data_IF_290131261986
#
_entry.id   IF_290131261986
#
_cell.length_a   1.000
_cell.length_b   1.000
_cell.length_c   1.000
_cell.angle_alpha   90.00
_cell.angle_beta   90.00
_cell.angle_gamma   90.00
#
_symmetry.space_group_name_H-M   'P 1'
#
loop_
_entity.id
_entity.type
_entity.pdbx_description
1 polymer ?
#
# COMPACT_ATOMS: atom_id res chain seq x y z
N UNK A 1 -65.46 41.96 -21.07
CA UNK A 1 -65.84 40.38 -20.47
C UNK A 1 -64.23 40.05 -19.67
N UNK A 2 -63.95 41.47 -19.08
CA UNK A 2 -63.98 41.12 -16.99
C UNK A 2 -65.13 40.38 -16.66
N UNK A 3 -64.34 40.08 -15.78
CA UNK A 3 -65.26 39.05 -14.47
C UNK A 3 -64.15 39.27 -12.98
N UNK A 4 -64.21 40.36 -12.28
CA UNK A 4 -64.84 40.39 -11.25
C UNK A 4 -64.01 39.50 -10.05
N UNK A 5 -63.39 40.01 -8.94
CA UNK A 5 -63.04 39.90 -7.68
C UNK A 5 -64.47 40.35 -7.19
N UNK A 6 -64.88 40.28 -6.02
CA UNK A 6 -64.05 40.06 -4.63
C UNK A 6 -64.40 38.95 -3.80
N UNK A 7 -63.56 39.02 -2.93
CA UNK A 7 -63.20 38.92 -0.79
C UNK A 7 -64.21 38.35 0.04
N UNK A 8 -63.50 37.74 1.28
CA UNK A 8 -63.30 38.31 2.79
C UNK A 8 -63.15 37.54 3.60
N UNK A 9 -62.28 38.08 4.31
CA UNK A 9 -61.38 37.60 5.45
C UNK A 9 -62.52 36.93 6.90
N UNK A 10 -61.98 35.87 7.51
CA UNK A 10 -61.98 36.23 9.18
C UNK A 10 -61.05 35.49 10.26
N UNK A 11 -60.34 36.38 10.93
CA UNK A 11 -59.02 36.11 11.58
C UNK A 11 -60.17 35.33 12.76
N UNK A 12 -58.99 34.04 13.23
CA UNK A 12 -59.21 34.73 15.36
C UNK A 12 -58.17 33.21 15.43
N UNK A 13 -57.71 33.34 16.99
CA UNK A 13 -56.66 32.73 17.66
C UNK A 13 -56.69 32.31 18.41
N UNK A 14 -55.56 31.86 19.43
CA UNK A 14 -55.86 29.98 19.94
C UNK A 14 -56.52 29.40 20.80
N UNK A 15 -56.63 28.18 21.32
CA UNK A 15 -57.02 27.86 22.51
C UNK A 15 -55.73 27.09 23.58
N UNK A 16 -55.40 27.59 24.09
CA UNK A 16 -54.57 26.51 25.18
C UNK A 16 -55.24 25.55 25.61
N UNK A 17 -55.07 24.59 26.19
CA UNK A 17 -55.28 23.66 26.97
C UNK A 17 -54.13 22.78 28.12
N UNK A 18 -54.01 23.19 29.11
CA UNK A 18 -52.60 22.58 30.41
C UNK A 18 -53.17 21.16 30.49
N UNK A 19 -52.64 20.22 30.49
CA UNK A 19 -52.85 18.79 31.66
C UNK A 19 -51.86 18.61 32.05
N UNK A 20 -51.93 18.31 33.34
CA UNK A 20 -50.56 17.78 34.33
C UNK A 20 -50.01 16.79 34.37
N UNK A 21 -49.13 17.02 35.06
CA UNK A 21 -48.12 15.91 34.87
C UNK A 21 -48.19 14.25 35.56
N UNK A 22 -47.90 13.43 35.26
CA UNK A 22 -47.37 12.03 35.93
C UNK A 22 -46.18 11.50 35.50
N UNK A 23 -45.62 11.64 36.55
CA UNK A 23 -43.32 11.10 36.48
C UNK A 23 -44.27 9.70 37.17
N UNK A 24 -43.89 8.55 36.02
CA UNK A 24 -43.92 7.36 36.34
C UNK A 24 -42.00 6.90 36.19
N UNK A 25 -41.36 6.83 37.37
CA UNK A 25 -40.01 6.11 36.99
C UNK A 25 -40.05 4.33 37.18
N UNK A 26 -39.91 4.55 35.81
CA UNK A 26 -39.12 2.84 35.75
C UNK A 26 -38.47 2.71 34.92
N UNK A 27 -37.37 2.25 35.70
CA UNK A 27 -36.05 2.05 35.82
C UNK A 27 -36.19 0.22 34.49
N UNK A 28 -35.11 0.37 33.99
CA UNK A 28 -34.45 -1.27 33.00
C UNK A 28 -33.38 -0.65 32.60
N UNK A 29 -32.22 -0.98 32.79
CA UNK A 29 -31.57 -1.56 31.83
C UNK A 29 -30.40 -0.50 31.21
N UNK A 30 -29.73 0.02 31.17
CA UNK A 30 -29.16 0.58 29.91
C UNK A 30 -28.24 -0.71 29.01
N UNK A 31 -28.74 -0.40 27.57
CA UNK A 31 -28.11 -0.63 26.43
C UNK A 31 -26.14 -0.58 27.01
N UNK A 32 -25.46 -1.56 27.55
CA UNK A 32 -23.88 -1.31 27.73
C UNK A 32 -24.05 -1.67 25.80
N UNK A 33 -23.44 -0.50 25.67
CA UNK A 33 -22.64 -0.85 23.95
C UNK A 33 -21.61 -1.87 24.25
N UNK A 34 -22.03 -2.96 23.29
CA UNK A 34 -21.31 -4.21 23.68
C UNK A 34 -20.19 -3.80 23.43
N UNK A 35 -19.37 -4.06 24.02
CA UNK A 35 -17.52 -4.41 24.52
C UNK A 35 -17.27 -4.84 23.34
N UNK A 36 -15.95 -4.00 22.55
CA UNK A 36 -15.63 -4.93 21.54
C UNK A 36 -15.41 -6.03 21.68
N UNK A 37 -15.80 -7.31 21.04
CA UNK A 37 -15.02 -8.39 21.36
C UNK A 37 -13.49 -8.93 21.82
N UNK A 38 -12.98 -9.70 22.68
CA UNK A 38 -11.54 -9.83 22.92
C UNK A 38 -10.75 -10.13 21.27
N UNK A 39 -10.03 -8.99 20.74
CA UNK A 39 -9.85 -9.66 19.58
C UNK A 39 -8.35 -10.09 19.74
N UNK A 40 -8.64 -11.36 19.35
CA UNK A 40 -7.71 -12.64 19.20
C UNK A 40 -6.59 -12.45 18.56
N UNK A 41 -5.16 -12.45 19.34
CA UNK A 41 -3.69 -12.54 19.11
C UNK A 41 -3.60 -13.66 17.87
N UNK A 42 -2.98 -13.57 16.96
CA UNK A 42 -2.93 -14.57 15.74
C UNK A 42 -1.46 -14.95 15.60
N UNK A 43 -1.49 -15.98 16.46
CA UNK A 43 -0.05 -16.48 15.91
C UNK A 43 0.32 -16.92 14.21
N UNK A 44 1.24 -16.39 14.24
CA UNK A 44 1.46 -16.48 12.09
C UNK A 44 1.87 -17.94 11.87
N UNK A 45 2.04 -18.81 10.80
CA UNK A 45 2.96 -19.83 11.07
C UNK A 45 3.97 -19.55 10.96
N UNK A 46 4.86 -20.66 10.96
CA UNK A 46 6.13 -20.86 10.89
C UNK A 46 6.69 -20.98 9.17
N UNK A 47 7.63 -20.33 9.00
CA UNK A 47 7.76 -19.63 7.46
C UNK A 47 8.08 -21.23 6.84
N UNK A 48 7.65 -20.96 5.75
CA UNK A 48 7.39 -22.24 4.74
C UNK A 48 8.63 -22.69 3.86
N UNK A 49 9.11 -23.87 5.03
CA UNK A 49 10.22 -24.32 4.79
C UNK A 49 10.31 -25.59 3.07
N UNK A 50 9.30 -25.04 2.69
CA UNK A 50 8.80 -26.67 1.39
C UNK A 50 9.59 -25.46 0.15
N UNK A 51 11.03 -25.63 0.12
CA UNK A 51 11.41 -26.13 -1.29
C UNK A 51 10.75 -27.11 -2.38
N UNK A 52 10.59 -27.04 -3.05
CA UNK A 52 10.03 -27.88 -3.85
C UNK A 52 11.47 -28.50 -4.32
N UNK A 53 11.68 -29.93 -4.33
CA UNK A 53 12.73 -30.45 -4.44
C UNK A 53 13.38 -30.06 -6.12
N UNK A 54 13.84 -28.93 -6.28
CA UNK A 54 15.09 -28.92 -7.32
C UNK A 54 16.27 -28.34 -6.38
N UNK A 55 17.11 -28.30 -6.87
CA UNK A 55 18.51 -28.03 -6.51
C UNK A 55 18.75 -26.39 -6.72
N UNK A 56 18.34 -26.24 -5.30
CA UNK A 56 18.10 -24.67 -5.07
C UNK A 56 19.37 -24.23 -4.96
N UNK A 57 20.08 -23.46 -5.95
CA UNK A 57 21.50 -22.96 -6.05
C UNK A 57 21.38 -22.16 -4.57
N UNK A 58 22.28 -22.73 -3.59
CA UNK A 58 21.92 -21.92 -2.16
C UNK A 58 22.43 -20.53 -2.42
N UNK A 59 22.29 -19.95 -1.89
CA UNK A 59 22.29 -18.38 -2.02
C UNK A 59 23.60 -18.51 -1.53
N UNK A 60 24.37 -17.90 -2.41
CA UNK A 60 25.74 -17.69 -2.02
C UNK A 60 26.03 -17.49 -0.13
N UNK A 61 26.99 -17.93 0.09
CA UNK A 61 26.94 -17.82 1.76
C UNK A 61 27.79 -16.30 1.55
N UNK A 62 27.20 -15.65 2.22
CA UNK A 62 27.36 -13.89 2.36
C UNK A 62 26.24 -12.86 1.60
N UNK A 63 25.25 -13.34 0.61
CA UNK A 63 24.49 -12.61 0.30
C UNK A 63 23.90 -11.76 1.02
N UNK A 64 23.72 -10.30 1.13
CA UNK A 64 23.62 -9.45 2.22
C UNK A 64 21.45 -9.42 2.20
N UNK A 65 20.68 -8.92 3.04
CA UNK A 65 19.36 -9.05 2.52
C UNK A 65 19.63 -7.44 2.18
N UNK A 66 18.27 -7.41 0.76
CA UNK A 66 18.27 -5.86 0.62
C UNK A 66 18.23 -4.89 1.43
N UNK A 67 18.51 -3.69 0.77
CA UNK A 67 19.07 -2.66 2.19
C UNK A 67 17.56 -2.43 2.84
N UNK A 68 16.80 -2.17 2.19
CA UNK A 68 15.15 -1.31 2.34
C UNK A 68 14.60 -2.77 3.55
N UNK A 69 14.65 -3.84 3.05
CA UNK A 69 14.49 -5.14 4.56
C UNK A 69 15.50 -4.62 5.91
N UNK A 70 16.93 -4.60 5.23
CA UNK A 70 17.51 -4.55 6.28
C UNK A 70 17.12 -3.48 7.54
N UNK A 71 17.20 -2.27 7.07
CA UNK A 71 17.03 -1.02 7.26
C UNK A 71 15.17 -0.88 7.85
N UNK A 72 13.89 -1.66 7.77
CA UNK A 72 12.90 -1.60 8.13
C UNK A 72 13.54 -2.60 9.61
N UNK A 73 14.01 -3.87 9.16
CA UNK A 73 14.47 -4.70 10.56
C UNK A 73 15.03 -4.28 11.75
N UNK A 74 15.85 -3.16 11.73
CA UNK A 74 16.81 -2.58 12.37
C UNK A 74 15.68 -1.72 13.65
N UNK A 75 14.39 -1.18 12.32
CA UNK A 75 13.88 -0.31 13.38
C UNK A 75 12.88 -1.04 14.53
N UNK A 76 12.86 -0.32 16.12
CA UNK A 76 11.71 -0.79 17.13
C UNK A 76 11.56 0.48 17.72
N UNK A 77 10.20 0.81 18.44
CA UNK A 77 9.68 1.74 19.53
C UNK A 77 8.58 2.17 18.69
N UNK A 78 8.31 3.04 19.39
CA UNK A 78 6.73 4.20 19.15
C UNK A 78 7.44 5.19 18.28
N UNK A 79 6.16 5.63 17.09
CA UNK A 79 6.54 6.71 16.47
C UNK A 79 6.07 7.90 17.00
N UNK A 80 6.99 9.07 17.51
CA UNK A 80 6.89 10.06 17.89
C UNK A 80 6.15 11.08 16.84
N UNK A 81 5.64 12.51 17.25
CA UNK A 81 5.02 13.33 16.50
C UNK A 81 5.73 13.68 14.95
N UNK A 82 5.01 13.57 13.71
CA UNK A 82 5.47 13.86 12.50
C UNK A 82 6.07 15.04 12.33
N UNK A 83 6.88 15.19 10.93
CA UNK A 83 7.68 16.40 10.63
C UNK A 83 7.60 16.43 9.56
N UNK A 84 7.88 17.37 9.07
CA UNK A 84 7.50 17.60 7.41
C UNK A 84 9.38 17.39 6.94
N UNK A 85 9.40 16.84 5.94
CA UNK A 85 10.84 16.25 5.25
C UNK A 85 10.65 17.66 4.38
N UNK A 86 9.87 17.20 3.42
CA UNK A 86 9.87 18.29 1.93
C UNK A 86 8.15 18.81 2.23
N UNK A 87 8.04 19.53 0.55
CA UNK A 87 6.03 19.76 1.03
C UNK A 87 6.25 20.38 -0.58
N UNK A 88 4.80 20.06 -1.09
CA UNK A 88 4.33 20.34 -2.70
C UNK A 88 4.68 19.60 -3.75
N UNK A 89 4.69 17.65 -3.05
CA UNK A 89 4.78 17.27 -3.52
C UNK A 89 3.38 16.85 -4.92
N UNK A 90 3.47 16.74 -6.18
CA UNK A 90 2.47 16.05 -6.92
C UNK A 90 1.87 14.48 -7.24
N UNK A 91 1.10 14.37 -6.41
CA UNK A 91 0.15 12.88 -6.07
C UNK A 91 1.83 12.22 -5.74
N UNK A 92 2.38 11.82 -4.87
CA UNK A 92 3.52 11.47 -4.74
C UNK A 92 3.13 9.77 -4.72
N UNK A 93 3.92 8.97 -5.12
CA UNK A 93 3.54 7.10 -4.66
C UNK A 93 4.45 6.31 -4.05
N UNK A 94 5.41 6.35 -4.38
CA UNK A 94 6.70 5.35 -3.77
C UNK A 94 7.97 6.11 -3.17
N UNK A 95 8.32 5.74 -1.98
CA UNK A 95 9.96 5.92 -1.87
C UNK A 95 10.78 5.26 -2.03
N UNK A 96 12.55 5.12 -2.30
CA UNK A 96 13.27 4.46 -2.74
C UNK A 96 14.55 5.32 -1.79
N UNK A 97 15.07 4.42 -0.97
CA UNK A 97 15.55 5.24 0.10
C UNK A 97 16.85 5.03 -0.47
N UNK A 98 18.02 5.78 -0.88
CA UNK A 98 19.46 5.41 -1.34
C UNK A 98 20.45 5.41 -0.23
N UNK A 99 21.25 4.72 -0.66
CA UNK A 99 22.48 4.66 0.42
C UNK A 99 23.19 5.38 0.95
N UNK A 100 23.23 6.85 0.14
CA UNK A 100 23.32 8.20 0.65
C UNK A 100 22.65 8.43 2.09
N UNK A 101 21.77 8.05 1.97
CA UNK A 101 20.62 8.54 3.08
C UNK A 101 19.58 9.54 1.84
N UNK A 102 20.03 10.05 1.06
CA UNK A 102 18.76 10.69 0.38
C UNK A 102 17.75 9.42 -0.32
N UNK A 103 16.76 10.03 -0.82
CA UNK A 103 15.34 9.26 -1.41
C UNK A 103 15.04 9.58 -3.08
N UNK A 104 14.79 8.40 -3.34
CA UNK A 104 14.14 9.24 -4.66
C UNK A 104 12.55 8.74 -4.60
N UNK A 105 11.66 9.32 -4.76
CA UNK A 105 10.24 9.39 -4.64
C UNK A 105 9.02 9.58 -6.12
N UNK A 106 8.81 8.57 -6.58
CA UNK A 106 7.99 8.88 -8.11
C UNK A 106 6.80 9.69 -7.51
N UNK A 107 6.04 10.41 -8.41
CA UNK A 107 5.18 11.31 -8.79
C UNK A 107 4.11 10.74 -9.99
N UNK A 108 2.69 10.26 -9.45
CA UNK A 108 2.30 9.51 -10.22
C UNK A 108 1.76 10.04 -11.41
N UNK A 109 1.04 11.35 -11.01
CA UNK A 109 0.92 12.07 -12.55
C UNK A 109 1.74 13.32 -13.54
N UNK A 110 2.82 13.44 -12.97
CA UNK A 110 3.50 14.12 -13.91
C UNK A 110 4.74 12.89 -14.35
N UNK A 111 4.81 12.02 -13.87
CA UNK A 111 5.26 10.69 -14.38
C UNK A 111 7.55 10.92 -14.21
N UNK A 112 7.63 12.09 -12.65
CA UNK A 112 8.88 12.67 -12.54
C UNK A 112 9.36 11.58 -11.31
N UNK A 113 10.35 11.27 -11.12
CA UNK A 113 11.23 11.12 -9.83
C UNK A 113 11.83 11.84 -9.13
N UNK A 114 11.92 12.75 -8.05
CA UNK A 114 12.12 13.48 -7.44
C UNK A 114 13.52 12.76 -6.69
N UNK A 115 14.71 13.46 -6.53
CA UNK A 115 15.33 13.05 -5.43
C UNK A 115 15.43 14.00 -4.27
N UNK A 116 14.80 13.15 -3.00
CA UNK A 116 14.96 13.95 -1.61
C UNK A 116 15.99 13.98 -1.13
N UNK A 117 17.19 15.25 -0.53
CA UNK A 117 18.40 15.46 -0.15
C UNK A 117 17.89 16.40 0.58
N UNK A 118 19.30 16.07 1.63
CA UNK A 118 19.46 17.36 2.59
C UNK A 118 20.81 18.18 1.99
N UNK A 119 20.70 19.40 1.46
CA UNK A 119 21.70 20.67 1.07
C UNK A 119 21.69 21.84 1.92
N UNK A 120 22.78 21.99 2.47
CA UNK A 120 23.35 22.90 3.71
C UNK A 120 22.55 22.60 4.70
N UNK A 121 21.92 21.62 5.48
CA UNK A 121 20.91 21.33 6.56
C UNK A 121 19.50 21.33 6.14
N UNK A 122 19.08 21.61 5.04
CA UNK A 122 18.13 21.61 4.51
C UNK A 122 17.71 20.38 3.52
N UNK A 123 16.28 19.81 3.88
CA UNK A 123 15.89 19.04 2.75
C UNK A 123 15.47 19.80 1.59
N UNK A 124 15.67 19.31 0.92
CA UNK A 124 14.93 19.56 -1.08
C UNK A 124 14.36 18.30 -1.36
N UNK A 125 13.72 18.61 -2.55
CA UNK A 125 12.83 17.59 -3.49
C UNK A 125 13.19 18.19 -4.84
N UNK A 126 14.42 17.49 -5.76
CA UNK A 126 15.00 18.28 -6.96
C UNK A 126 14.29 16.80 -7.73
N UNK A 127 13.88 17.35 -9.51
CA UNK A 127 13.93 16.56 -10.36
C UNK A 127 15.07 15.57 -11.00
N UNK A 128 15.11 14.59 -10.71
CA UNK A 128 16.31 13.59 -11.77
C UNK A 128 15.66 13.42 -12.70
N UNK A 129 16.57 14.28 -13.30
CA UNK A 129 16.45 13.75 -15.23
C UNK A 129 16.42 12.71 -16.05
N UNK A 130 15.20 12.26 -16.56
CA UNK A 130 14.95 11.50 -17.35
C UNK A 130 14.71 11.66 -18.80
N UNK A 131 15.24 10.80 -19.80
CA UNK A 131 14.91 11.17 -21.24
C UNK A 131 13.84 11.34 -21.57
N UNK A 132 12.35 11.67 -21.07
CA UNK A 132 11.25 11.74 -21.66
C UNK A 132 11.18 13.48 -21.61
N UNK A 133 10.08 13.79 -22.12
CA UNK A 133 9.42 15.43 -22.28
C UNK A 133 9.38 15.97 -20.51
N UNK A 134 10.46 17.10 -20.74
CA UNK A 134 10.09 17.93 -19.59
C UNK A 134 11.27 17.14 -18.58
N UNK A 135 12.06 16.07 -18.55
CA UNK A 135 12.64 15.54 -17.92
C UNK A 135 11.97 14.58 -17.13
N UNK A 136 11.03 13.99 -17.33
CA UNK A 136 10.02 12.98 -17.20
C UNK A 136 10.47 11.38 -18.03
N UNK A 137 9.78 10.59 -16.91
CA UNK A 137 10.53 8.91 -17.16
C UNK A 137 9.33 8.58 -18.61
N UNK A 138 9.44 8.46 -19.73
CA UNK A 138 9.21 8.11 -20.92
C UNK A 138 8.22 7.03 -21.47
N UNK A 139 7.61 7.37 -22.52
CA UNK A 139 6.09 6.86 -22.55
C UNK A 139 5.55 6.05 -21.19
N UNK A 140 5.38 6.80 -20.68
CA UNK A 140 4.55 7.00 -19.09
C UNK A 140 3.22 7.92 -19.35
N UNK A 141 1.87 7.39 -19.43
CA UNK A 141 0.83 7.62 -19.43
C UNK A 141 -0.79 7.64 -18.32
N UNK A 142 -0.23 8.91 -17.46
CA UNK A 142 -1.06 8.73 -16.17
C UNK A 142 -2.35 8.76 -16.45
N UNK A 143 -3.68 7.71 -16.09
CA UNK A 143 -4.87 7.87 -15.97
C UNK A 143 -5.46 6.86 -14.72
N UNK A 144 -6.32 7.84 -14.05
CA UNK A 144 -7.12 7.06 -12.89
C UNK A 144 -6.18 6.96 -11.80
N UNK A 145 -6.09 6.03 -11.88
CA UNK A 145 -5.36 5.79 -10.34
C UNK A 145 -3.57 4.80 -11.00
N UNK A 146 -3.50 4.63 -12.06
CA UNK A 146 -2.43 4.56 -13.33
C UNK A 146 -1.44 6.09 -13.41
N UNK A 147 0.20 5.62 -13.62
CA UNK A 147 1.00 6.58 -14.26
C UNK A 147 1.95 5.98 -13.70
N UNK A 148 3.34 6.79 -12.78
CA UNK A 148 4.90 6.52 -12.89
C UNK A 148 4.42 5.95 -11.14
N UNK A 149 4.33 4.40 -10.96
CA UNK A 149 3.94 4.18 -9.64
C UNK A 149 4.96 3.70 -8.97
N UNK A 150 5.32 1.85 -8.08
CA UNK A 150 6.28 1.57 -7.07
C UNK A 150 7.69 1.50 -8.09
N UNK A 151 8.63 1.92 -6.64
CA UNK A 151 10.32 2.38 -7.20
C UNK A 151 10.42 1.16 -6.50
N UNK A 152 11.38 0.38 -7.04
CA UNK A 152 12.58 -0.04 -5.93
C UNK A 152 14.22 -0.13 -6.32
N UNK A 153 14.80 -0.16 -5.43
CA UNK A 153 16.41 -0.42 -5.99
C UNK A 153 16.96 -1.86 -5.97
N UNK A 154 17.82 -2.28 -6.39
CA UNK A 154 18.02 -3.18 -7.05
C UNK A 154 19.18 -4.02 -5.73
N UNK A 155 18.90 -5.21 -5.60
CA UNK A 155 19.55 -5.29 -4.39
C UNK A 155 21.34 -5.36 -4.12
N UNK A 156 21.60 -5.20 -5.63
CA UNK A 156 22.81 -4.46 -6.24
C UNK A 156 23.06 -3.44 -6.19
N UNK A 157 22.22 -2.59 -5.73
CA UNK A 157 22.35 -0.99 -6.17
C UNK A 157 23.57 -0.12 -6.31
N UNK A 158 24.69 -0.37 -5.57
CA UNK A 158 25.78 0.59 -4.74
C UNK A 158 26.81 0.15 -5.94
N UNK A 159 26.49 -1.48 -6.79
CA UNK A 159 27.11 -1.45 -8.10
C UNK A 159 26.64 -1.35 -9.15
N UNK A 160 25.30 -1.73 -9.31
CA UNK A 160 24.48 -1.75 -10.45
C UNK A 160 23.93 -0.52 -11.51
N UNK A 161 23.57 0.16 -10.07
CA UNK A 161 22.61 1.15 -9.87
C UNK A 161 21.46 1.29 -10.86
N UNK A 162 20.46 0.34 -10.28
CA UNK A 162 19.50 -0.14 -11.03
C UNK A 162 18.22 0.74 -10.12
N UNK A 163 17.39 1.44 -10.80
CA UNK A 163 16.22 1.65 -10.57
C UNK A 163 15.44 1.26 -11.29
N UNK A 164 14.12 0.34 -10.10
CA UNK A 164 13.24 -0.18 -11.13
C UNK A 164 12.13 0.80 -10.69
N UNK A 165 10.98 0.62 -11.99
CA UNK A 165 10.03 1.65 -11.85
C UNK A 165 8.52 0.83 -12.85
N UNK A 166 7.42 0.93 -11.95
CA UNK A 166 6.14 0.33 -12.18
C UNK A 166 5.66 1.38 -13.21
N UNK A 167 4.97 1.02 -14.58
CA UNK A 167 4.80 2.65 -15.53
C UNK A 167 3.68 1.90 -15.70
N UNK A 168 2.26 2.89 -16.08
CA UNK A 168 0.99 2.81 -16.61
C UNK A 168 1.43 3.72 -17.97
N UNK A 169 1.36 2.54 -19.53
CA UNK A 169 1.67 3.46 -20.65
C UNK A 169 0.26 3.25 -21.65
N UNK A 170 0.42 4.06 -22.58
CA UNK A 170 -0.80 3.87 -23.55
C UNK A 170 -1.63 2.48 -23.97
N UNK A 171 -0.47 0.83 -23.61
CA UNK A 171 -1.04 0.17 -23.89
C UNK A 171 -1.58 -1.42 -23.01
N UNK A 172 -0.35 -0.63 -21.63
CA UNK A 172 -0.30 -1.54 -21.27
C UNK A 172 0.09 -1.25 -19.47
N UNK A 173 0.16 -2.13 -18.42
CA UNK A 173 1.39 -1.62 -17.68
C UNK A 173 2.24 -2.78 -17.22
N UNK A 174 3.51 -1.93 -16.80
CA UNK A 174 4.51 -2.51 -16.92
C UNK A 174 5.82 -2.34 -16.15
N UNK A 175 6.77 -3.24 -15.97
CA UNK A 175 8.10 -2.88 -15.15
C UNK A 175 9.26 -2.65 -15.90
N UNK A 176 9.84 -1.49 -15.72
CA UNK A 176 11.15 -1.12 -16.28
C UNK A 176 12.21 -1.04 -15.67
N UNK A 177 13.62 -0.61 -15.60
CA UNK A 177 14.74 -0.50 -15.40
C UNK A 177 15.36 0.42 -15.51
N UNK A 178 16.44 1.24 -14.85
CA UNK A 178 17.02 2.74 -15.63
C UNK A 178 17.94 2.81 -14.70
N UNK A 179 19.28 3.08 -15.19
CA UNK A 179 20.34 3.35 -14.30
C UNK A 179 20.30 4.87 -13.74
N UNK A 180 20.23 4.67 -12.74
CA UNK A 180 20.68 6.08 -11.90
C UNK A 180 22.19 6.33 -11.55
N UNK A 181 22.15 7.54 -11.82
CA UNK A 181 23.14 8.55 -11.79
C UNK A 181 23.37 9.68 -10.98
N UNK A 182 23.97 9.55 -9.46
CA UNK A 182 23.93 10.58 -8.99
C UNK A 182 24.40 11.36 -9.57
N UNK A 183 24.11 12.89 -9.19
CA UNK A 183 25.48 14.39 -9.46
C UNK A 183 26.38 14.62 -8.70
N UNK A 184 27.65 14.73 -8.97
CA UNK A 184 28.78 14.60 -7.99
C UNK A 184 28.61 15.75 -7.81
N UNK A 185 28.14 17.18 -7.68
CA UNK A 185 28.36 18.18 -7.42
C UNK A 185 27.30 18.68 -6.82
N UNK A 186 26.22 17.05 -6.30
CA UNK A 186 25.11 17.30 -5.49
C UNK A 186 23.74 17.77 -5.65
N UNK A 187 23.59 17.59 -6.71
CA UNK A 187 21.62 17.95 -7.17
C UNK A 187 21.43 16.75 -7.75
N UNK A 188 20.24 16.35 -8.60
CA UNK A 188 19.38 15.27 -8.45
C UNK A 188 19.70 14.08 -8.83
N UNK A 189 20.31 14.28 -10.31
CA UNK A 189 21.50 12.98 -10.66
C UNK A 189 20.60 13.00 -12.22
N UNK A 190 20.56 11.97 -13.06
CA UNK A 190 19.75 11.46 -14.13
C UNK A 190 19.81 9.86 -14.15
N UNK A 191 18.02 9.23 -15.38
CA UNK A 191 18.18 8.02 -15.35
C UNK A 191 18.48 7.75 -17.10
N UNK A 192 18.76 6.48 -17.54
CA UNK A 192 19.09 6.21 -18.42
C UNK A 192 17.77 6.15 -19.14
N UNK A 193 17.46 5.34 -20.59
CA UNK A 193 16.16 4.85 -21.39
C UNK A 193 15.76 3.62 -20.05
N UNK A 194 14.66 3.77 -20.38
CA UNK A 194 14.11 2.29 -19.89
C UNK A 194 14.42 1.19 -20.10
N UNK A 195 14.76 -0.21 -19.92
CA UNK A 195 14.64 -1.14 -20.12
C UNK A 195 13.73 -2.06 -19.76
N UNK A 196 12.78 -2.87 -20.22
CA UNK A 196 11.52 -3.20 -19.93
C UNK A 196 11.83 -4.65 -19.05
N UNK A 197 11.27 -4.94 -18.28
CA UNK A 197 11.29 -6.12 -17.18
C UNK A 197 10.31 -7.14 -17.22
N UNK A 198 9.21 -6.20 -17.06
CA UNK A 198 7.74 -7.40 -17.64
C UNK A 198 6.97 -6.05 -18.36
N UNK A 199 5.95 -6.84 -19.32
CA UNK A 199 5.47 -6.08 -20.48
C UNK A 199 4.45 -6.68 -20.38
N UNK A 200 2.73 -6.24 -20.97
CA UNK A 200 1.97 -6.48 -21.28
C UNK A 200 0.49 -7.36 -20.02
N UNK A 201 1.33 -6.34 -18.99
CA UNK A 201 0.12 -6.16 -17.80
C UNK A 201 -0.99 -5.77 -18.08
N UNK A 202 -2.39 -6.34 -17.97
CA UNK A 202 -3.51 -5.50 -18.74
C UNK A 202 -3.76 -4.27 -17.65
N UNK A 203 -3.86 -3.12 -18.37
CA UNK A 203 -4.46 -1.72 -17.90
C UNK A 203 -5.37 -1.49 -17.87
N UNK A 204 -5.63 -0.67 -16.66
CA UNK A 204 -7.55 0.02 -16.72
C UNK A 204 -7.64 1.47 -15.99
N UNK A 205 -8.41 1.80 -15.74
CA UNK A 205 -8.69 3.13 -15.26
C UNK A 205 -8.07 2.96 -13.49
N UNK A 206 -8.58 1.76 -13.60
CA UNK A 206 -8.00 1.53 -11.55
C UNK A 206 -7.46 -0.01 -11.61
N UNK A 207 -7.48 0.19 -9.89
CA UNK A 207 -6.76 -1.47 -9.42
C UNK A 207 -5.94 -2.04 -10.67
N UNK A 208 -4.68 -1.17 -10.82
CA UNK A 208 -3.08 -1.62 -10.98
C UNK A 208 -2.03 -2.12 -10.17
N UNK A 209 -2.67 -2.07 -8.72
CA UNK A 209 -1.05 -2.58 -8.19
C UNK A 209 -0.72 -1.62 -7.69
N UNK A 210 0.56 -1.97 -8.49
CA UNK A 210 2.01 -1.52 -8.67
C UNK A 210 3.17 -1.28 -8.03
N UNK A 211 3.07 -1.99 -7.11
CA UNK A 211 4.08 -2.36 -5.98
C UNK A 211 5.19 -2.79 -6.57
N UNK A 212 6.42 -2.37 -6.25
CA UNK A 212 7.84 -3.21 -6.33
C UNK A 212 8.69 -3.17 -4.92
N UNK A 213 9.06 -4.78 -5.23
CA UNK A 213 10.02 -4.45 -3.87
C UNK A 213 10.85 -5.89 -3.70
N UNK A 214 12.41 -5.85 -3.58
CA UNK A 214 12.77 -6.87 -3.70
C UNK A 214 12.89 -8.19 -2.31
N UNK A 215 12.44 -9.65 -2.36
CA UNK A 215 12.51 -9.90 -1.06
C UNK A 215 13.98 -10.36 -0.49
N UNK A 216 13.81 -11.46 0.57
CA UNK A 216 14.94 -11.77 0.95
C UNK A 216 15.78 -13.05 0.20
N UNK A 217 15.09 -13.37 -0.65
CA UNK A 217 15.51 -13.79 -1.80
C UNK A 217 15.89 -13.40 -3.11
N UNK A 218 16.49 -11.99 -3.06
CA UNK A 218 16.87 -10.89 -3.89
C UNK A 218 16.25 -11.31 -5.41
N UNK A 219 14.79 -11.95 -5.50
CA UNK A 219 13.83 -11.73 -6.11
C UNK A 219 13.24 -10.55 -6.34
N UNK A 220 12.62 -10.28 -7.47
CA UNK A 220 11.71 -8.83 -7.67
C UNK A 220 9.98 -9.31 -7.68
N UNK A 221 9.49 -8.95 -6.51
CA UNK A 221 7.65 -9.15 -6.91
C UNK A 221 7.37 -7.86 -6.80
N UNK A 222 6.37 -8.12 -7.78
CA UNK A 222 5.05 -7.37 -8.60
C UNK A 222 3.84 -7.34 -8.17
N UNK A 223 3.47 -6.39 -7.18
CA UNK A 223 1.68 -6.03 -7.17
C UNK A 223 1.43 -6.05 -8.64
N UNK A 224 -0.28 -6.62 -8.89
CA UNK A 224 -0.95 -6.29 -9.65
C UNK A 224 -2.28 -6.97 -9.40
N UNK A 225 -3.16 -5.63 -9.47
CA UNK A 225 -4.63 -5.60 -9.46
C UNK A 225 -5.61 -6.58 -10.40
N UNK A 226 -6.25 -6.48 -10.42
CA UNK A 226 -7.70 -6.94 -11.32
C UNK A 226 -8.30 -6.19 -12.70
N UNK A 227 -7.45 -4.98 -12.82
CA UNK A 227 -7.67 -4.11 -13.99
C UNK A 227 -9.29 -4.16 -14.06
N UNK A 228 -9.99 -4.08 -13.35
CA UNK A 228 -11.57 -3.80 -13.43
C UNK A 228 -12.30 -5.30 -13.90
N UNK A 229 -11.36 -6.37 -14.52
CA UNK A 229 -11.62 -7.67 -14.53
C UNK A 229 -11.54 -8.63 -13.62
N UNK A 230 -12.51 -8.59 -13.09
CA UNK A 230 -12.21 -10.07 -11.62
C UNK A 230 -11.70 -10.71 -11.56
N UNK A 231 -12.34 -11.76 -13.01
CA UNK A 231 -12.52 -13.08 -13.31
C UNK A 231 -10.54 -13.07 -13.93
N UNK A 232 -9.95 -12.74 -13.74
CA UNK A 232 -8.98 -12.54 -14.44
C UNK A 232 -7.81 -13.10 -13.07
N UNK A 233 -8.11 -12.65 -11.86
CA UNK A 233 -7.34 -13.09 -10.74
C UNK A 233 -7.45 -14.08 -10.31
N UNK A 234 -8.57 -15.35 -11.00
CA UNK A 234 -8.30 -16.54 -11.23
C UNK A 234 -7.75 -17.20 -12.08
N UNK A 235 -7.80 -16.97 -13.05
CA UNK A 235 -6.51 -17.02 -14.52
C UNK A 235 -5.95 -17.50 -14.27
N UNK A 236 -4.91 -18.39 -14.26
CA UNK A 236 -3.39 -18.78 -13.96
C UNK A 236 -2.41 -18.53 -15.46
N UNK A 237 -3.11 -17.60 -16.41
CA UNK A 237 -2.24 -17.35 -17.65
C UNK A 237 -2.39 -15.74 -17.34
N UNK A 238 -3.34 -15.21 -16.62
CA UNK A 238 -3.56 -13.37 -16.41
C UNK A 238 -2.30 -13.39 -15.58
N UNK A 239 -1.51 -12.03 -15.76
CA UNK A 239 -0.71 -11.15 -15.05
C UNK A 239 -1.58 -10.68 -14.15
N UNK A 240 -2.82 -9.94 -13.96
CA UNK A 240 -3.65 -9.10 -13.40
C UNK A 240 -4.79 -9.99 -12.43
N UNK A 241 -4.55 -9.45 -11.06
CA UNK A 241 -4.64 -10.09 -9.42
C UNK A 241 -3.75 -11.11 -9.05
N UNK A 242 -2.57 -10.55 -9.34
CA UNK A 242 -1.59 -11.55 -8.59
C UNK A 242 -0.46 -10.65 -7.94
N UNK A 243 0.32 -11.69 -7.15
CA UNK A 243 1.59 -10.98 -6.65
C UNK A 243 2.62 -12.35 -7.76
N UNK A 244 3.22 -11.58 -8.39
CA UNK A 244 4.34 -12.00 -9.54
C UNK A 244 5.65 -11.87 -8.82
N UNK A 245 6.65 -13.07 -9.08
CA UNK A 245 8.26 -13.09 -8.76
C UNK A 245 8.58 -13.71 -9.99
N UNK A 246 9.77 -12.39 -9.92
CA UNK A 246 11.03 -12.23 -11.25
C UNK A 246 12.23 -12.31 -10.74
N UNK A 247 12.75 -12.73 -11.60
CA UNK A 247 14.68 -12.51 -11.32
C UNK A 247 14.82 -10.83 -11.94
N UNK A 248 15.68 -10.38 -11.19
CA UNK A 248 16.15 -9.13 -11.52
C UNK A 248 16.22 -8.38 -12.84
N UNK A 249 16.31 -9.44 -14.05
CA UNK A 249 16.23 -9.38 -15.29
C UNK A 249 14.91 -9.77 -16.45
N UNK A 250 14.12 -9.93 -15.23
CA UNK A 250 12.34 -9.83 -15.90
C UNK A 250 12.38 -11.44 -15.92
N UNK A 251 13.07 -12.36 -15.96
CA UNK A 251 12.56 -14.03 -15.97
C UNK A 251 11.66 -14.71 -14.93
N UNK A 252 10.62 -15.61 -14.96
CA UNK A 252 9.98 -16.13 -14.08
C UNK A 252 10.84 -16.46 -12.80
N UNK A 253 10.80 -16.38 -11.64
CA UNK A 253 12.41 -16.94 -10.72
C UNK A 253 11.62 -18.14 -10.39
N UNK A 254 13.24 -18.98 -10.54
CA UNK A 254 13.29 -20.21 -9.65
C UNK A 254 12.21 -20.59 -8.84
N UNK A 255 11.88 -21.57 -8.59
CA UNK A 255 11.40 -21.95 -7.36
C UNK A 255 9.69 -21.32 -7.07
N UNK A 256 9.62 -20.43 -8.60
CA UNK A 256 8.04 -20.74 -8.67
C UNK A 256 6.64 -21.50 -8.59
N UNK A 257 5.69 -21.48 -8.01
CA UNK A 257 5.16 -22.88 -7.85
C UNK A 257 4.31 -23.13 -9.08
N UNK A 258 4.72 -22.59 -10.22
CA UNK A 258 4.22 -23.27 -11.60
C UNK A 258 5.87 -22.33 -12.11
N UNK A 259 6.32 -23.87 -13.25
CA UNK A 259 7.54 -23.61 -13.65
C UNK A 259 7.11 -22.46 -15.24
N UNK A 260 8.45 -21.98 -15.22
CA UNK A 260 7.72 -20.63 -16.32
C UNK A 260 6.80 -19.26 -16.24
N UNK A 261 6.11 -19.63 -14.96
CA UNK A 261 4.96 -18.44 -14.93
C UNK A 261 5.71 -17.69 -13.53
N UNK A 262 5.88 -16.59 -14.23
CA UNK A 262 5.78 -15.82 -13.16
C UNK A 262 5.11 -15.34 -11.49
N UNK A 263 3.79 -16.17 -11.70
CA UNK A 263 2.77 -16.15 -10.64
C UNK A 263 3.49 -16.54 -9.22
N UNK A 264 3.45 -15.82 -8.62
CA UNK A 264 3.62 -16.56 -7.06
C UNK A 264 2.62 -16.85 -6.14
N UNK A 265 1.35 -15.80 -6.18
CA UNK A 265 0.10 -16.06 -5.85
C UNK A 265 -0.85 -15.33 -6.69
N UNK A 266 -2.14 -15.70 -6.26
CA UNK A 266 -3.25 -15.24 -7.19
C UNK A 266 -4.29 -14.96 -6.46
N UNK A 267 -5.51 -15.06 -7.10
CA UNK A 267 -6.96 -14.28 -6.41
C UNK A 267 -7.03 -12.86 -5.30
N UNK A 268 -6.13 -11.68 -5.79
CA UNK A 268 -6.10 -10.61 -5.84
C UNK A 268 -6.60 -9.25 -6.41
N UNK A 269 -7.35 -8.31 -5.95
CA UNK A 269 -8.17 -7.62 -6.39
C UNK A 269 -7.15 -6.18 -6.76
N UNK A 270 -6.36 -5.56 -5.67
CA UNK A 270 -6.00 -4.21 -6.02
C UNK A 270 -4.90 -3.75 -4.71
N UNK A 271 -3.57 -5.31 -4.73
CA UNK A 271 -2.86 -5.39 -3.86
C UNK A 271 -1.61 -3.38 -4.07
N UNK A 272 -1.28 -2.84 -3.19
CA UNK A 272 -0.61 -2.10 -2.86
C UNK A 272 0.43 -1.62 -2.37
N UNK A 273 0.46 -2.72 -1.36
CA UNK A 273 2.24 -2.55 -0.31
C UNK A 273 2.34 -4.12 -0.31
N UNK A 274 3.81 -4.19 -0.16
CA UNK A 274 4.06 -5.92 0.54
C UNK A 274 5.85 -5.57 1.03
N UNK A 275 5.81 -6.40 2.05
CA UNK A 275 6.98 -6.37 2.62
C UNK A 275 7.14 -7.31 3.62
N UNK A 276 8.16 -8.36 4.14
CA UNK A 276 8.97 -9.39 4.99
C UNK A 276 9.77 -8.72 6.10
N UNK A 277 9.17 -10.29 6.89
CA UNK A 277 9.75 -9.71 8.14
C UNK A 277 11.30 -10.34 8.38
N UNK A 278 11.89 -10.26 9.72
CA UNK A 278 13.06 -10.93 9.84
C UNK A 278 13.20 -12.36 9.51
N UNK A 279 11.82 -13.23 9.72
CA UNK A 279 11.83 -14.68 9.06
C UNK A 279 11.19 -15.10 7.92
N UNK A 280 11.37 -14.07 6.81
CA UNK A 280 11.09 -13.75 5.62
C UNK A 280 9.82 -14.31 5.26
N UNK A 281 8.81 -13.81 6.38
CA UNK A 281 7.33 -14.08 6.08
C UNK A 281 6.93 -12.75 5.52
N UNK A 282 6.26 -12.81 3.85
CA UNK A 282 5.76 -11.80 3.66
C UNK A 282 4.37 -11.10 3.55
N UNK A 283 3.90 -10.08 4.25
CA UNK A 283 2.70 -9.44 4.13
C UNK A 283 2.71 -8.61 2.66
N UNK A 284 1.23 -8.52 2.81
CA UNK A 284 0.46 -7.60 1.61
C UNK A 284 -0.62 -6.83 1.99
N UNK A 285 -0.96 -5.62 1.68
CA UNK A 285 -1.92 -4.95 1.84
C UNK A 285 -2.26 -4.89 0.52
N UNK A 286 -3.92 -4.80 1.22
CA UNK A 286 -5.09 -4.63 -0.16
C UNK A 286 -6.26 -4.37 -0.09
N UNK A 287 -6.84 -3.55 -0.93
CA UNK A 287 -8.22 -2.76 -1.37
C UNK A 287 -9.02 -4.11 -1.50
N UNK A 288 -10.14 -4.50 -0.94
CA UNK A 288 -11.51 -4.34 -1.04
C UNK A 288 -12.40 -4.06 -1.54
N UNK A 289 -13.24 -4.19 -2.24
CA UNK A 289 -14.60 -3.77 -3.40
C UNK A 289 -15.27 -2.88 -2.60
N UNK A 290 -15.81 -3.50 -1.31
CA UNK A 290 -17.09 -2.49 -0.77
C UNK A 290 -16.89 -2.81 0.81
N UNK A 291 -16.76 -4.21 1.14
CA UNK A 291 -17.17 -4.62 2.94
C UNK A 291 -15.64 -4.87 3.29
N UNK A 292 -14.53 -5.15 2.75
CA UNK A 292 -12.87 -5.31 3.74
C UNK A 292 -11.92 -5.04 3.03
N UNK A 293 -11.13 -4.48 3.25
CA UNK A 293 -9.96 -3.85 3.06
C UNK A 293 -9.10 -5.05 4.07
N UNK A 294 -7.67 -5.82 3.58
CA UNK A 294 -6.93 -6.69 3.83
C UNK A 294 -5.76 -6.29 4.35
N UNK A 295 -5.62 -6.75 5.30
CA UNK A 295 -3.60 -7.81 5.44
C UNK A 295 -3.50 -8.50 5.08
N UNK A 296 -2.88 -9.53 4.00
CA UNK A 296 -2.84 -10.68 4.15
C UNK A 296 -1.33 -11.06 4.44
N UNK A 297 -1.05 -12.70 4.67
CA UNK A 297 -0.04 -13.10 5.13
C UNK A 297 0.07 -14.51 3.61
N UNK A 298 1.44 -13.87 2.72
CA UNK A 298 1.49 -14.23 1.40
C UNK A 298 2.39 -15.54 1.25
N UNK A 299 1.80 -16.66 1.43
CA UNK A 299 2.73 -18.13 0.93
C UNK A 299 2.31 -18.49 -0.81
N UNK A 300 3.60 -19.14 -0.91
CA UNK A 300 3.62 -19.58 -2.82
C UNK A 300 2.26 -20.16 -2.82
N UNK A 301 2.00 -20.58 -3.84
CA UNK A 301 0.88 -21.41 -4.02
C UNK A 301 -0.43 -21.21 -3.63
N UNK A 302 -0.89 -20.26 -3.00
CA UNK A 302 -1.88 -19.70 -2.37
C UNK A 302 -2.98 -19.13 -3.03
N UNK A 303 -3.75 -19.33 -2.96
CA UNK A 303 -5.21 -18.54 -3.57
C UNK A 303 -5.81 -17.88 -2.63
N UNK A 304 -6.27 -15.95 -2.52
CA UNK A 304 -7.19 -15.07 -2.02
C UNK A 304 -7.59 -14.90 -1.97
N UNK A 305 -8.59 -15.30 -3.08
CA UNK A 305 -10.16 -15.81 -2.76
C UNK A 305 -10.71 -15.07 -3.96
N UNK A 306 -10.06 -13.24 -3.78
CA UNK A 306 -10.97 -12.67 -5.37
C UNK A 306 -11.36 -13.27 -6.24
N UNK A 307 -12.38 -13.25 -6.84
CA UNK A 307 -13.23 -12.62 -6.69
C UNK A 307 -14.59 -13.01 -5.80
N UNK A 308 -14.39 -14.45 -5.77
CA UNK A 308 -14.94 -15.85 -5.28
C UNK A 308 -15.38 -15.43 -3.45
N UNK A 309 -14.56 -14.84 -2.86
CA UNK A 309 -14.72 -14.33 -1.53
C UNK A 309 -13.87 -12.96 -1.89
N UNK A 310 -14.48 -12.04 -0.68
CA UNK A 310 -13.77 -10.92 0.32
C UNK A 310 -13.59 -10.82 1.46
N UNK A 311 -12.75 -10.76 2.28
CA UNK A 311 -12.55 -10.72 3.70
C UNK A 311 -12.77 -11.98 4.06
N UNK A 312 -12.58 -11.96 5.73
CA UNK A 312 -13.35 -13.03 6.35
C UNK A 312 -14.16 -13.71 6.08
N UNK A 313 -14.97 -14.96 5.83
CA UNK A 313 -16.12 -15.38 5.91
C UNK A 313 -16.81 -15.97 6.95
N UNK A 314 -18.11 -15.63 7.25
CA UNK A 314 -18.25 -15.56 8.63
C UNK A 314 -18.54 -17.10 8.41
N UNK A 315 -18.01 -17.90 9.81
CA UNK A 315 -18.38 -19.39 10.03
C UNK A 315 -20.00 -19.36 10.03
N UNK A 316 -20.24 -20.55 10.25
CA UNK A 316 -21.97 -21.05 10.33
C UNK A 316 -22.31 -20.41 11.45
N UNK A 317 -21.55 -20.52 13.00
CA UNK A 317 -21.50 -19.84 13.92
C UNK A 317 -21.70 -18.31 13.84
N UNK A 318 -21.63 -17.42 12.69
CA UNK A 318 -20.92 -16.10 12.89
C UNK A 318 -19.37 -15.54 13.00
N UNK A 319 -18.83 -16.42 13.90
CA UNK A 319 -17.57 -16.05 14.03
C UNK A 319 -16.68 -15.29 12.89
N UNK A 320 -15.99 -14.77 12.40
CA UNK A 320 -15.06 -14.66 11.60
C UNK A 320 -13.96 -16.15 11.73
N UNK A 321 -14.40 -16.79 10.89
CA UNK A 321 -13.90 -17.98 10.49
C UNK A 321 -13.23 -18.07 9.47
N UNK A 322 -11.57 -18.80 9.34
CA UNK A 322 -10.54 -19.14 8.63
C UNK A 322 -11.38 -19.93 7.63
N UNK A 323 -11.69 -19.58 6.29
CA UNK A 323 -12.49 -19.35 5.00
C UNK A 323 -12.78 -20.82 5.34
N UNK A 324 -14.18 -21.31 5.48
CA UNK A 324 -14.76 -22.60 5.34
C UNK A 324 -14.93 -23.72 3.83
N UNK A 325 -13.67 -22.99 2.75
CA UNK A 325 -13.38 -23.34 1.59
C UNK A 325 -11.93 -23.17 2.27
N UNK A 326 -11.03 -24.66 2.08
CA UNK A 326 -9.61 -24.99 2.05
C UNK A 326 -9.16 -24.23 0.75
N UNK A 327 -9.82 -23.96 -0.19
CA UNK A 327 -9.18 -23.62 -1.18
C UNK A 327 -9.00 -22.41 -1.38
N UNK A 328 -9.37 -21.17 -0.62
CA UNK A 328 -8.74 -19.94 -0.03
C UNK A 328 -8.15 -19.55 0.80
N UNK A 329 -7.53 -18.65 0.98
CA UNK A 329 -6.42 -18.18 2.30
C UNK A 329 -6.78 -16.93 2.60
N UNK A 330 -7.23 -17.36 4.32
CA UNK A 330 -8.29 -15.95 4.34
C UNK A 330 -7.05 -14.66 5.19
N UNK A 331 -7.41 -13.18 5.08
CA UNK A 331 -6.21 -12.62 5.69
C UNK A 331 -6.28 -12.35 7.14
N UNK A 332 -4.61 -11.69 7.65
CA UNK A 332 -4.72 -11.66 8.58
C UNK A 332 -5.65 -10.82 9.51
N UNK A 333 -5.63 -9.55 8.88
CA UNK A 333 -6.66 -8.38 9.85
C UNK A 333 -7.73 -8.14 8.50
N UNK A 334 -8.99 -7.42 8.94
CA UNK A 334 -9.57 -7.27 7.68
C UNK A 334 -10.28 -5.35 8.67
N UNK A 335 -10.79 -4.73 7.74
CA UNK A 335 -10.77 -3.71 7.70
C UNK A 335 -12.29 -2.93 7.14
N UNK A 336 -13.50 -2.28 7.72
CA UNK A 336 -14.24 -1.79 6.52
C UNK A 336 -13.33 -0.80 5.64
N UNK A 337 -14.07 -0.30 4.33
CA UNK A 337 -13.16 0.09 3.39
C UNK A 337 -13.07 1.70 3.64
N UNK A 338 -13.94 2.35 4.69
CA UNK A 338 -13.64 3.90 5.38
C UNK A 338 -12.64 4.07 6.19
N UNK A 339 -12.51 2.64 6.75
CA UNK A 339 -11.16 2.64 8.01
C UNK A 339 -9.61 2.60 7.73
N UNK A 340 -9.51 2.27 6.20
CA UNK A 340 -8.30 2.32 5.31
C UNK A 340 -8.23 2.35 4.24
N UNK A 341 -8.07 1.40 2.99
CA UNK A 341 -8.39 1.63 1.70
C UNK A 341 -6.34 1.67 1.64
N UNK A 342 -5.62 -0.08 2.58
CA UNK A 342 -4.55 -0.20 2.85
C UNK A 342 -3.22 0.13 1.38
N UNK A 343 -2.41 0.66 1.75
CA UNK A 343 -1.50 1.29 0.43
C UNK A 343 -0.20 0.64 0.68
N UNK A 344 0.97 1.61 0.64
CA UNK A 344 2.15 1.02 1.41
C UNK A 344 2.33 0.48 2.53
N UNK A 345 3.43 -0.50 2.95
CA UNK A 345 3.24 -1.01 4.15
C UNK A 345 4.87 -1.39 4.32
N UNK A 346 4.93 -1.27 5.57
CA UNK A 346 6.86 -1.19 6.03
C UNK A 346 6.34 -2.77 6.95
N UNK A 347 7.46 -3.43 7.63
CA UNK A 347 7.27 -4.84 8.59
C UNK A 347 9.02 -4.35 8.84
N UNK A 348 8.92 -4.01 10.44
CA UNK A 348 9.85 -3.68 11.60
C UNK A 348 10.23 -5.07 12.59
N UNK A 349 11.12 -5.27 13.24
CA UNK A 349 11.30 -5.90 14.08
C UNK A 349 10.37 -6.06 15.27
N UNK A 350 9.01 -5.00 15.43
CA UNK A 350 8.29 -5.03 16.38
C UNK A 350 6.35 -4.48 15.95
N UNK A 351 6.39 -4.52 14.79
CA UNK A 351 5.50 -4.01 14.02
C UNK A 351 5.21 -4.21 12.42
N UNK A 352 3.94 -4.54 11.98
CA UNK A 352 3.70 -4.34 10.92
C UNK A 352 2.97 -2.65 10.48
N UNK A 353 3.56 -1.83 10.05
CA UNK A 353 2.61 -0.56 9.22
C UNK A 353 2.49 -0.38 7.79
N UNK A 354 1.06 0.36 7.91
CA UNK A 354 0.32 0.56 6.38
C UNK A 354 -0.83 1.42 6.59
N UNK A 355 0.07 2.26 5.70
CA UNK A 355 -0.24 3.48 5.24
C UNK A 355 -1.59 3.18 4.83
N UNK A 356 -2.75 3.88 5.13
CA UNK A 356 -3.87 4.13 4.86
C UNK A 356 -4.75 5.31 4.55
N UNK A 357 -5.34 5.48 3.08
CA UNK A 357 -5.75 6.64 1.75
C UNK A 357 -7.01 7.05 2.43
N UNK A 358 -8.10 5.81 2.39
CA UNK A 358 -9.37 7.09 2.63
C UNK A 358 -8.88 6.82 4.12
N UNK A 359 -8.92 5.99 5.05
CA UNK A 359 -8.68 5.66 6.52
C UNK A 359 -7.93 7.07 6.87
N UNK A 360 -7.04 7.62 6.19
CA UNK A 360 -6.68 9.17 6.50
C UNK A 360 -5.27 8.85 8.10
N UNK A 361 -4.94 7.21 7.61
CA UNK A 361 -4.15 7.25 9.38
C UNK A 361 -2.95 6.34 8.92
N UNK A 362 -2.39 5.85 9.91
CA UNK A 362 -0.83 5.05 9.53
C UNK A 362 -1.48 3.71 10.67
N UNK A 363 -2.11 2.79 10.05
CA UNK A 363 -2.00 1.67 10.74
C UNK A 363 -0.72 0.72 11.37
N UNK A 364 -0.69 0.33 12.71
CA UNK A 364 0.43 0.00 13.27
C UNK A 364 0.13 -1.54 13.88
N UNK A 365 0.90 -2.27 13.58
CA UNK A 365 -0.02 -3.32 13.76
C UNK A 365 1.58 -4.69 14.83
N UNK A 366 0.83 -4.39 16.06
CA UNK A 366 2.53 -4.76 17.24
C UNK A 366 2.80 -6.16 16.68
N UNK A 367 4.30 -6.62 16.07
CA UNK A 367 4.57 -8.04 15.66
C UNK A 367 5.57 -8.70 17.11
N UNK A 368 5.38 -9.88 17.73
CA UNK A 368 6.14 -10.45 18.61
C UNK A 368 6.51 -12.00 18.20
N UNK A 369 7.61 -12.02 18.27
CA UNK A 369 8.08 -13.76 17.46
C UNK A 369 6.81 -14.10 16.96
N UNK A 370 6.21 -13.40 16.20
CA UNK A 370 5.32 -13.62 14.84
C UNK A 370 3.62 -13.90 15.84
N UNK A 371 3.71 -13.22 16.37
CA UNK A 371 2.17 -12.90 17.37
C UNK A 371 1.46 -11.49 16.69
N UNK A 372 0.75 -11.81 15.85
CA UNK A 372 0.04 -9.95 15.71
C UNK A 372 -0.80 -9.49 16.96
N UNK A 373 -0.70 -8.32 17.05
CA UNK A 373 -1.54 -7.64 17.88
C UNK A 373 -2.44 -7.19 17.28
N UNK A 374 -3.25 -6.38 18.31
CA UNK A 374 -4.41 -5.19 17.52
C UNK A 374 -4.30 -4.40 17.22
N UNK A 375 -4.38 -3.80 15.88
CA UNK A 375 -4.06 -2.52 15.13
C UNK A 375 -4.41 -1.22 15.81
N UNK A 376 -3.49 -0.58 15.90
CA UNK A 376 -3.40 0.86 16.58
C UNK A 376 -3.27 1.97 15.13
N UNK A 377 -4.11 2.94 15.33
CA UNK A 377 -4.61 3.93 14.53
C UNK A 377 -3.76 5.10 14.80
N UNK A 378 -2.59 5.21 13.99
CA UNK A 378 -1.66 6.57 14.30
C UNK A 378 -1.84 7.62 13.12
N UNK A 379 -2.04 9.09 13.48
CA UNK A 379 -1.42 10.21 12.51
C UNK A 379 -3.57 9.83 12.31
N UNK A 380 -4.43 9.71 13.15
CA UNK A 380 -5.70 9.80 13.33
C UNK A 380 -6.48 10.85 11.92
N UNK A 381 -6.51 11.33 10.64
CA UNK A 381 -7.15 12.23 10.32
C UNK A 381 -5.88 13.32 10.92
N UNK A 382 -4.84 13.43 10.95
CA UNK A 382 -4.17 14.28 11.20
C UNK A 382 -2.88 14.79 9.79
N UNK A 383 -2.83 14.22 8.74
CA UNK A 383 -2.45 14.41 7.76
C UNK A 383 -2.91 14.17 6.47
N UNK A 384 -4.54 13.16 6.40
CA UNK A 384 -5.39 13.37 5.61
C UNK A 384 -4.72 11.62 5.09
N UNK A 385 -4.86 11.25 3.95
CA UNK A 385 -4.28 10.13 2.96
C UNK A 385 -2.87 9.86 2.70
N UNK A 386 -2.44 8.60 3.33
CA UNK A 386 -0.89 7.95 3.58
C UNK A 386 -1.07 7.03 2.42
N UNK A 387 -0.05 7.67 1.62
CA UNK A 387 0.54 6.29 0.26
C UNK A 387 1.56 5.52 0.83
N UNK A 388 2.36 5.66 1.50
CA UNK A 388 3.79 4.97 1.62
C UNK A 388 4.34 5.11 2.92
N UNK A 389 4.77 4.32 3.09
CA UNK A 389 5.69 4.33 4.58
C UNK A 389 7.30 3.47 4.31
N UNK A 390 8.47 3.77 4.61
CA UNK A 390 9.71 2.98 4.93
C UNK A 390 10.65 3.60 5.55
N UNK A 391 11.38 2.88 5.77
CA UNK A 391 12.50 3.26 6.96
C UNK A 391 13.50 4.42 6.72
N UNK A 392 13.19 5.29 7.21
CA UNK A 392 14.01 6.55 7.15
C UNK A 392 15.28 6.42 7.28
N UNK A 393 16.42 7.00 6.87
CA UNK A 393 18.15 7.12 6.72
C UNK A 393 18.41 6.99 8.23
N UNK A 394 17.95 8.35 8.97
CA UNK A 394 18.00 7.91 10.64
C UNK A 394 17.45 6.98 11.33
N UNK A 395 16.88 5.91 11.03
CA UNK A 395 16.32 5.22 12.32
C UNK A 395 14.55 6.05 12.40
N UNK A 396 14.34 6.32 11.62
CA UNK A 396 12.82 6.90 11.47
C UNK A 396 11.78 6.38 10.70
N UNK A 397 10.64 6.80 11.29
CA UNK A 397 10.02 6.22 9.39
C UNK A 397 9.46 7.19 8.57
N UNK A 398 9.20 7.37 7.47
CA UNK A 398 8.82 8.35 6.43
C UNK A 398 7.53 7.35 5.67
N UNK A 399 6.74 8.80 5.58
CA UNK A 399 5.72 8.44 5.28
C UNK A 399 5.09 9.66 4.19
N UNK A 400 4.65 9.01 2.85
CA UNK A 400 3.94 10.04 1.78
C UNK A 400 2.21 10.49 2.38
N UNK A 401 2.19 10.96 2.14
CA UNK A 401 0.43 11.80 2.15
C UNK A 401 0.11 11.35 0.36
N UNK A 402 -1.27 11.48 0.29
CA UNK A 402 -1.70 11.87 -1.10
C UNK A 402 -3.41 12.61 -1.19
N UNK A 403 -3.01 13.52 -0.69
CA UNK A 403 -4.26 14.65 -0.20
C UNK A 403 -4.45 15.00 -1.86
N UNK A 404 -3.73 14.96 -2.64
CA UNK A 404 -3.82 15.75 -3.97
C UNK A 404 -4.90 14.65 -5.04
N UNK A 405 -4.45 13.98 -5.17
CA UNK A 405 -5.24 12.51 -6.00
C UNK A 405 -7.02 12.57 -5.71
N UNK A 406 -7.41 12.12 -4.51
CA UNK A 406 -8.67 11.93 -4.30
C UNK A 406 -8.99 12.37 -3.06
N UNK A 407 -8.34 13.34 -2.34
CA UNK A 407 -8.68 13.85 -0.79
C UNK A 407 -8.90 15.21 -0.66
N UNK A 408 -8.48 16.05 0.32
CA UNK A 408 -8.47 17.69 0.40
C UNK A 408 -7.78 18.26 0.62
N UNK A 409 -7.28 18.40 -0.34
CA UNK A 409 -5.04 19.28 -0.25
C UNK A 409 -5.53 20.50 0.46
N UNK A 410 -4.45 20.45 1.56
CA UNK A 410 -3.99 21.54 2.18
C UNK A 410 -3.22 22.26 1.60
N UNK A 411 -2.44 23.30 2.39
CA UNK A 411 -1.69 24.47 1.77
C UNK A 411 0.07 23.15 2.34
N UNK A 412 0.53 22.96 1.01
CA UNK A 412 1.68 22.44 1.27
C UNK A 412 1.86 20.97 0.75
N UNK A 413 0.32 20.52 0.30
CA UNK A 413 0.65 18.62 0.07
C UNK A 413 0.98 18.81 -1.17
N UNK A 414 1.28 18.04 -1.68
CA UNK A 414 1.77 16.25 -1.25
C UNK A 414 3.30 16.56 -0.58
N UNK A 415 2.93 15.75 1.03
CA UNK A 415 4.40 15.62 2.01
C UNK A 415 4.98 14.45 1.84
N UNK A 416 6.42 14.64 2.02
CA UNK A 416 6.99 13.61 2.87
C UNK A 416 7.11 13.82 4.32
N UNK A 417 6.67 12.88 5.08
CA UNK A 417 6.69 13.15 6.44
C UNK A 417 7.78 12.35 7.34
N UNK A 418 8.48 12.79 8.26
CA UNK A 418 9.13 11.85 9.07
C UNK A 418 8.49 12.00 10.52
N UNK A 419 8.54 10.33 11.26
CA UNK A 419 8.37 10.28 12.30
C UNK A 419 9.13 9.67 13.01
N UNK A 420 10.20 10.25 13.98
CA UNK A 420 11.03 9.58 14.97
C UNK A 420 10.75 8.59 15.55
N UNK A 421 11.53 7.51 15.60
CA UNK A 421 11.03 6.21 16.54
C UNK A 421 11.66 6.37 18.08
N UNK A 422 10.77 6.00 19.21
CA UNK A 422 11.29 6.40 21.12
C UNK A 422 11.35 5.29 21.67
#
# INVERSE_FOLDING_TARGET
>A
MDHGRPSRRRTALPAVLLSAAAVALAGCSGQDAAAPAPASTRQLPAPSSSSPSSPEAPLSPGAQLPAALAAGHALRGTPGTAQDVVTGLDVPWSIAVLPDGSALISERDTARVLRVSQTGGTWRAEQVTATGPAGAVPDVEPRGEGGLLGLALSPSFAQDSWLYAYTTTATDDRVVRMRYSADDAGGAGTLSAPEPIITGITSATVHHGGRLAFGPDRMLYVTTGDASAPSTAQDPQALTGKVLRLTPDGQPAPGNPVAGSPVWTWGHRNPQGIGWDSAGRMFAAEFGQNTQDELNLLQPQRNYGWPLVEGAVPGPDGSDADVTDPAFTAPLVTWPTSDASPSGLLVTADAVYVAALRGQRLWRIPLDDGVLGQPEALLDSEHGRLRDVVAGPDGSLWVLTDNTSRGRPTAGDDRLLRLPLT
#
